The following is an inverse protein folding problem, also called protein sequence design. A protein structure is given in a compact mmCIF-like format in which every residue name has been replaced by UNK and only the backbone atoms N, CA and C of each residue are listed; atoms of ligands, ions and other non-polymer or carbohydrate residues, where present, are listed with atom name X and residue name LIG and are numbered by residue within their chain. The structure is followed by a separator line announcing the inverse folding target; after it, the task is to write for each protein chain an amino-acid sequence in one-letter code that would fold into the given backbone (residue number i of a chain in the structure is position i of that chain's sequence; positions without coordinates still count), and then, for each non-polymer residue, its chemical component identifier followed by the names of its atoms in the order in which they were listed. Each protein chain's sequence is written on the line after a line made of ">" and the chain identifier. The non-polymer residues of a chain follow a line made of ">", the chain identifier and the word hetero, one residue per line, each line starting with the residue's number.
data_IF_347792077027
#
_entry.id   IF_347792077027
#
_cell.length_a   1.000
_cell.length_b   1.000
_cell.length_c   1.000
_cell.angle_alpha   90.00
_cell.angle_beta   90.00
_cell.angle_gamma   90.00
#
_symmetry.space_group_name_H-M   'P 1'
#
loop_
_entity.id
_entity.type
_entity.pdbx_description
1 polymer ?
#
# COMPACT_ATOMS: atom_id res chain seq x y z
N UNK A 1 13.37 -14.46 6.86
CA UNK A 1 13.10 -13.33 7.28
C UNK A 1 14.56 -12.59 6.98
N UNK A 2 15.80 -12.72 6.69
CA UNK A 2 16.85 -11.64 6.35
C UNK A 2 16.37 -10.97 5.42
N UNK A 3 15.06 -11.46 4.59
CA UNK A 3 14.78 -10.74 3.22
C UNK A 3 13.16 -9.77 3.79
N UNK A 4 12.76 -9.93 5.01
CA UNK A 4 11.80 -8.78 4.96
C UNK A 4 11.99 -7.55 6.05
N UNK A 5 12.63 -7.76 7.29
CA UNK A 5 12.25 -6.58 7.88
C UNK A 5 13.50 -5.60 7.69
N UNK A 6 14.69 -6.11 7.20
CA UNK A 6 15.99 -5.07 6.59
C UNK A 6 15.40 -4.45 5.11
N UNK A 7 15.15 -5.71 4.37
CA UNK A 7 14.69 -5.27 2.88
C UNK A 7 13.67 -4.92 3.01
N UNK A 8 12.38 -5.07 3.69
CA UNK A 8 10.98 -3.71 3.87
C UNK A 8 11.44 -2.61 3.93
N UNK A 9 12.23 -2.15 4.53
CA UNK A 9 12.93 -0.73 4.59
C UNK A 9 13.31 -0.24 4.09
N UNK A 10 14.65 -1.31 3.46
CA UNK A 10 15.23 -0.71 2.51
C UNK A 10 15.31 -0.82 1.07
N UNK A 11 14.18 -1.83 0.30
CA UNK A 11 13.58 -1.15 -0.71
C UNK A 11 12.06 -1.60 -0.54
N UNK A 12 11.07 -1.92 0.16
CA UNK A 12 9.83 -0.57 0.28
C UNK A 12 9.74 0.84 -0.65
N UNK A 13 10.82 1.47 0.39
CA UNK A 13 11.32 3.27 0.47
C UNK A 13 11.78 2.88 -1.22
N UNK A 14 12.65 2.60 -0.95
CA UNK A 14 13.98 2.50 -1.82
C UNK A 14 13.61 1.92 -3.08
N UNK A 15 13.39 0.64 -3.54
CA UNK A 15 12.62 0.10 -4.79
C UNK A 15 11.51 0.67 -5.77
N UNK A 16 10.39 1.32 -4.33
CA UNK A 16 9.62 2.18 -5.07
C UNK A 16 10.35 3.55 -5.82
N UNK A 17 11.47 3.62 -5.44
CA UNK A 17 12.20 5.17 -5.60
C UNK A 17 13.70 4.89 -6.52
N UNK A 18 13.27 3.58 -6.88
CA UNK A 18 14.45 3.42 -7.90
C UNK A 18 14.56 2.68 -8.71
N UNK A 19 13.43 1.54 -8.32
CA UNK A 19 13.24 0.27 -9.38
C UNK A 19 12.31 0.53 -10.70
N UNK A 20 11.68 1.77 -10.91
CA UNK A 20 11.15 2.69 -11.81
C UNK A 20 12.16 2.96 -12.82
N UNK A 21 13.29 3.45 -12.46
CA UNK A 21 14.31 4.47 -13.64
C UNK A 21 15.23 3.62 -13.43
N UNK A 22 16.23 2.70 -14.49
CA UNK A 22 17.13 2.46 -14.95
C UNK A 22 17.22 1.22 -15.44
N UNK A 23 16.27 0.95 -16.69
CA UNK A 23 16.79 0.81 -18.05
C UNK A 23 18.44 1.01 -18.26
N UNK A 24 19.68 0.44 -18.07
CA UNK A 24 20.53 1.10 -19.05
C UNK A 24 20.78 1.21 -20.51
N UNK A 25 20.33 1.85 -21.07
CA UNK A 25 20.07 2.59 -22.15
C UNK A 25 21.15 3.36 -22.91
N UNK A 26 21.33 2.88 -24.29
CA UNK A 26 22.79 3.06 -24.64
C UNK A 26 22.38 5.10 -25.16
N UNK A 27 23.20 6.07 -24.74
CA UNK A 27 24.23 7.07 -25.30
C UNK A 27 23.16 7.77 -25.99
N UNK A 28 21.93 8.35 -25.76
CA UNK A 28 21.12 9.21 -26.15
C UNK A 28 21.65 10.45 -25.63
N UNK A 29 21.71 11.81 -26.77
CA UNK A 29 21.52 13.01 -26.67
C UNK A 29 21.06 13.27 -25.21
N UNK A 30 21.63 14.26 -24.40
CA UNK A 30 21.16 14.29 -22.89
C UNK A 30 20.09 15.67 -23.40
N UNK A 31 18.80 15.58 -23.64
CA UNK A 31 18.04 16.38 -23.29
C UNK A 31 17.88 17.07 -21.71
N UNK A 32 18.38 18.11 -21.84
CA UNK A 32 18.38 18.90 -20.16
C UNK A 32 17.09 19.27 -20.09
N UNK A 33 16.59 18.68 -19.26
CA UNK A 33 15.20 19.33 -18.78
C UNK A 33 15.70 20.50 -17.35
N UNK A 34 15.31 21.52 -17.69
CA UNK A 34 15.96 22.84 -16.45
C UNK A 34 13.97 23.34 -15.89
N UNK A 35 13.90 23.52 -14.52
CA UNK A 35 12.74 23.19 -14.06
C UNK A 35 13.07 24.91 -12.77
N UNK A 36 12.56 25.62 -13.22
CA UNK A 36 12.94 26.43 -12.10
C UNK A 36 11.78 26.80 -11.53
N UNK A 37 12.07 26.73 -10.46
CA UNK A 37 10.85 27.23 -8.59
C UNK A 37 11.43 28.65 -8.49
N UNK A 38 10.76 29.68 -8.13
CA UNK A 38 11.02 30.64 -7.28
C UNK A 38 9.69 31.21 -6.09
N UNK A 39 9.49 32.06 -5.44
CA UNK A 39 8.34 32.27 -4.84
C UNK A 39 8.05 33.46 -5.43
N UNK A 40 7.90 33.96 -6.52
CA UNK A 40 7.81 34.62 -7.08
C UNK A 40 6.42 34.54 -8.41
N UNK A 41 6.97 33.02 -8.58
CA UNK A 41 5.82 32.59 -9.56
C UNK A 41 4.42 32.57 -8.97
N UNK A 42 3.41 32.22 -9.93
CA UNK A 42 2.31 32.16 -9.57
C UNK A 42 1.88 30.84 -8.88
N UNK A 43 0.80 30.61 -8.37
CA UNK A 43 0.42 29.41 -7.98
C UNK A 43 0.24 28.39 -8.98
N UNK A 44 -0.65 28.62 -10.06
CA UNK A 44 -0.68 27.75 -11.18
C UNK A 44 0.73 27.73 -11.64
N UNK A 45 1.78 28.31 -12.01
CA UNK A 45 3.05 27.58 -12.83
C UNK A 45 4.01 27.45 -11.32
N UNK A 46 3.77 27.68 -10.59
CA UNK A 46 4.49 26.76 -9.04
C UNK A 46 3.86 25.37 -8.91
N UNK A 47 2.49 25.13 -9.27
CA UNK A 47 1.85 23.71 -9.40
C UNK A 47 2.45 22.63 -10.86
N UNK A 48 2.33 23.44 -11.66
CA UNK A 48 2.82 23.11 -12.98
C UNK A 48 4.28 22.69 -12.67
N UNK A 49 5.30 23.53 -12.21
CA UNK A 49 6.86 22.99 -12.33
C UNK A 49 6.82 21.69 -10.74
N UNK A 50 5.51 21.89 -9.92
CA UNK A 50 5.72 20.67 -9.21
C UNK A 50 5.34 19.37 -9.93
N UNK A 51 4.26 19.74 -11.21
CA UNK A 51 4.24 18.09 -11.76
C UNK A 51 5.55 17.81 -12.49
N UNK A 52 6.21 18.70 -13.10
CA UNK A 52 7.61 17.84 -13.66
C UNK A 52 8.36 17.43 -12.44
N UNK A 53 8.46 17.83 -11.49
CA UNK A 53 9.67 17.09 -10.57
C UNK A 53 9.04 16.07 -9.76
N UNK A 54 7.51 15.51 -10.11
CA UNK A 54 7.35 14.38 -9.37
C UNK A 54 8.07 13.34 -10.72
N UNK A 55 9.05 12.66 -9.26
CA UNK A 55 10.25 11.51 -10.14
C UNK A 55 10.38 10.91 -8.39
N UNK A 56 11.62 10.16 -9.32
CA UNK A 56 12.15 9.26 -7.99
C UNK A 56 13.08 10.25 -7.77
N UNK A 57 13.88 10.97 -8.64
CA UNK A 57 14.64 11.49 -7.55
C UNK A 57 14.62 13.00 -7.30
N UNK A 58 13.27 13.55 -7.57
CA UNK A 58 12.79 14.73 -6.77
C UNK A 58 11.77 15.04 -6.40
N UNK A 59 10.85 13.97 -6.41
CA UNK A 59 9.27 14.24 -5.15
C UNK A 59 9.35 15.19 -4.08
N UNK A 60 10.50 15.10 -3.20
CA UNK A 60 10.49 16.11 -2.25
C UNK A 60 10.65 17.75 -2.80
N UNK A 61 11.33 17.96 -3.65
CA UNK A 61 10.97 19.04 -5.08
C UNK A 61 10.00 19.41 -4.92
N UNK A 62 9.52 18.74 -5.29
CA UNK A 62 7.83 18.72 -6.07
C UNK A 62 7.10 18.66 -4.39
N UNK A 63 7.07 18.55 -3.93
CA UNK A 63 6.27 18.24 -2.77
C UNK A 63 6.33 19.74 -1.84
N UNK A 64 7.70 20.37 -2.06
CA UNK A 64 8.02 21.60 -1.62
C UNK A 64 7.72 22.59 -2.42
N UNK A 65 7.44 22.56 -3.76
CA UNK A 65 6.90 23.50 -4.62
C UNK A 65 5.26 23.19 -4.88
N UNK A 66 4.91 22.55 -4.43
CA UNK A 66 3.13 22.25 -4.20
C UNK A 66 3.00 23.34 -2.83
N UNK A 67 3.62 23.32 -1.70
CA UNK A 67 3.77 23.87 -0.91
C UNK A 67 3.60 25.06 -0.69
N UNK A 68 4.80 25.37 -1.46
CA UNK A 68 4.90 27.53 -2.30
C UNK A 68 3.72 27.70 -2.61
N UNK A 69 2.75 26.53 -3.70
CA UNK A 69 1.56 27.11 -4.39
C UNK A 69 0.44 27.02 -3.34
N UNK A 70 0.56 26.39 -2.54
CA UNK A 70 -0.48 26.41 -1.76
C UNK A 70 -0.70 27.34 -0.54
N UNK A 71 0.69 27.76 -0.29
CA UNK A 71 1.11 29.30 0.28
C UNK A 71 0.25 30.33 -0.54
N UNK A 72 0.62 30.48 -1.93
CA UNK A 72 -0.67 31.24 -2.70
C UNK A 72 -1.96 31.14 -2.75
N UNK A 73 -2.08 29.92 -3.23
CA UNK A 73 -3.28 29.74 -3.43
C UNK A 73 -3.67 28.28 -2.37
N UNK A 74 -4.55 28.68 -1.25
CA UNK A 74 -4.91 27.07 -0.48
C UNK A 74 -5.82 26.17 -1.15
N UNK A 75 -6.25 26.99 -1.84
CA UNK A 75 -8.00 26.08 -2.29
C UNK A 75 -7.66 25.17 -4.04
N UNK A 76 -6.01 25.36 -4.52
CA UNK A 76 -5.58 24.48 -5.61
C UNK A 76 -5.99 22.95 -4.89
N UNK A 77 -6.65 22.87 -5.86
CA UNK A 77 -6.91 20.96 -5.54
C UNK A 77 -6.18 20.42 -6.22
N UNK A 78 -5.26 20.63 -7.64
CA UNK A 78 -4.05 19.97 -8.00
C UNK A 78 -2.93 19.72 -7.12
N UNK A 79 -2.44 21.20 -6.61
CA UNK A 79 -1.26 21.00 -5.58
C UNK A 79 -1.71 20.23 -4.19
N UNK A 80 -3.23 20.47 -3.61
CA UNK A 80 -3.60 19.45 -2.49
C UNK A 80 -3.59 18.08 -2.72
N UNK A 81 -3.86 17.50 -4.15
CA UNK A 81 -3.73 16.19 -4.22
C UNK A 81 -2.44 15.58 -4.50
N UNK A 82 -1.68 16.41 -4.83
CA UNK A 82 0.10 15.86 -5.11
C UNK A 82 0.44 16.02 -3.71
N UNK A 83 0.29 16.93 -3.01
CA UNK A 83 0.94 16.88 -1.87
C UNK A 83 0.35 15.67 -0.34
N UNK A 84 -1.18 15.41 -0.79
CA UNK A 84 -1.83 14.42 0.09
C UNK A 84 -1.23 12.99 -0.49
N UNK A 85 -0.97 12.75 -2.06
CA UNK A 85 -0.02 11.71 -2.57
C UNK A 85 1.23 11.59 -2.17
N UNK A 86 2.25 12.51 -2.10
CA UNK A 86 3.45 12.52 -1.93
C UNK A 86 3.71 12.41 -0.80
N UNK A 87 2.82 12.69 0.59
CA UNK A 87 3.70 12.58 2.08
C UNK A 87 3.99 11.15 2.07
N UNK A 88 3.29 9.75 1.74
CA UNK A 88 3.88 8.70 2.12
C UNK A 88 5.38 8.61 1.51
N UNK A 89 5.68 9.31 0.42
CA UNK A 89 6.87 9.45 -0.05
C UNK A 89 8.02 10.48 0.81
N UNK A 90 7.29 11.12 1.59
CA UNK A 90 8.09 12.25 2.25
C UNK A 90 8.26 11.76 3.86
N UNK A 91 7.74 10.69 3.97
CA UNK A 91 8.18 9.47 5.52
C UNK A 91 9.64 9.05 5.61
N UNK A 92 9.99 9.02 4.08
CA UNK A 92 11.94 8.63 3.90
C UNK A 92 12.65 9.72 3.74
N UNK A 93 12.27 11.15 4.45
CA UNK A 93 13.27 11.97 5.45
C UNK A 93 14.23 11.43 6.08
N UNK A 94 15.65 11.52 5.78
CA UNK A 94 16.65 10.82 6.73
C UNK A 94 16.98 9.91 7.04
N UNK A 95 16.11 8.80 6.18
CA UNK A 95 16.03 7.39 6.05
C UNK A 95 17.43 6.42 6.72
N UNK A 96 18.38 7.37 5.65
CA UNK A 96 19.67 6.79 5.88
C UNK A 96 19.99 6.82 6.46
N UNK A 97 20.15 7.77 7.61
CA UNK A 97 20.31 8.05 8.77
C UNK A 97 19.66 7.61 10.47
N UNK A 98 18.67 7.80 9.85
CA UNK A 98 17.51 7.04 11.36
C UNK A 98 18.31 5.63 11.17
N UNK A 99 18.41 5.17 10.08
CA UNK A 99 18.49 3.29 10.00
C UNK A 99 19.83 3.28 10.32
N UNK A 100 20.70 3.82 10.73
CA UNK A 100 22.41 3.58 11.16
C UNK A 100 22.57 2.99 12.47
N UNK A 101 21.67 2.86 13.45
CA UNK A 101 21.81 2.42 14.94
C UNK A 101 21.03 0.81 14.67
N UNK A 102 19.94 0.46 13.88
CA UNK A 102 19.68 -0.58 13.60
C UNK A 102 20.66 -1.52 13.00
N UNK A 103 21.43 -0.76 11.92
CA UNK A 103 22.59 -1.25 11.14
C UNK A 103 23.76 -1.59 11.57
N UNK A 104 23.94 -1.20 12.76
CA UNK A 104 25.10 -1.07 13.57
C UNK A 104 24.59 -2.30 14.58
N UNK A 105 23.60 -2.74 14.69
CA UNK A 105 23.35 -3.47 16.55
C UNK A 105 22.65 -5.10 15.44
N UNK A 106 22.41 -4.73 14.26
CA UNK A 106 21.31 -5.66 13.75
C UNK A 106 21.64 -6.07 12.36
N UNK A 107 22.19 -5.41 11.39
CA UNK A 107 22.43 -5.43 10.30
C UNK A 107 24.11 -4.94 10.10
N UNK A 108 24.59 -4.99 8.94
CA UNK A 108 25.84 -4.39 8.26
C UNK A 108 25.80 -3.15 7.82
N UNK A 109 26.82 -2.35 9.10
CA UNK A 109 27.02 -0.64 9.13
C UNK A 109 27.78 -0.40 7.90
N UNK A 110 28.65 -1.29 7.67
CA UNK A 110 29.41 -1.35 6.06
C UNK A 110 28.69 -1.26 4.82
N UNK A 111 27.75 -1.74 4.82
CA UNK A 111 27.25 -1.84 3.92
C UNK A 111 26.14 -0.66 3.67
N UNK A 112 25.69 -0.28 4.82
CA UNK A 112 24.53 1.03 4.75
C UNK A 112 25.47 2.36 4.08
N UNK A 113 27.11 2.01 4.80
CA UNK A 113 27.82 3.08 4.32
C UNK A 113 28.25 3.40 2.97
N UNK A 114 28.61 2.31 2.53
CA UNK A 114 28.84 2.08 0.75
C UNK A 114 27.79 2.22 0.10
N UNK A 115 26.26 2.20 0.17
CA UNK A 115 24.95 2.78 -0.02
C UNK A 115 25.35 3.73 -0.21
N UNK A 116 25.29 4.48 0.53
CA UNK A 116 24.97 5.70 1.03
C UNK A 116 26.79 6.50 0.75
N UNK A 117 27.71 6.01 0.40
CA UNK A 117 28.38 7.02 -0.35
C UNK A 117 28.69 6.75 -2.15
N UNK A 118 28.01 5.95 -2.39
CA UNK A 118 27.97 5.20 -3.92
C UNK A 118 26.39 6.01 -4.56
N UNK A 119 25.59 6.37 -3.67
CA UNK A 119 24.75 7.45 -4.13
C UNK A 119 25.43 8.75 -4.42
N UNK A 120 24.51 9.37 -5.60
CA UNK A 120 24.92 10.63 -6.63
C UNK A 120 24.87 11.82 -5.48
N UNK A 121 26.00 13.01 -5.99
CA UNK A 121 25.59 14.08 -5.32
C UNK A 121 24.27 14.67 -5.64
N UNK A 122 23.00 14.21 -5.10
CA UNK A 122 21.70 14.76 -6.00
C UNK A 122 21.03 15.08 -5.14
N UNK A 123 20.15 16.09 -4.87
CA UNK A 123 19.16 16.38 -3.78
C UNK A 123 18.51 15.54 -2.98
N UNK A 124 17.80 14.30 -3.67
CA UNK A 124 17.47 13.09 -3.14
C UNK A 124 18.80 12.90 -1.98
N UNK A 125 19.96 12.47 -1.78
CA UNK A 125 20.82 12.21 -1.04
C UNK A 125 20.66 13.01 0.03
N UNK A 126 20.59 14.19 -0.11
CA UNK A 126 20.76 15.31 0.71
C UNK A 126 19.28 15.05 1.66
N UNK A 127 18.40 14.82 1.08
CA UNK A 127 16.70 14.67 1.72
C UNK A 127 16.87 13.02 2.45
N UNK A 128 17.44 12.60 1.85
CA UNK A 128 17.54 11.17 2.76
C UNK A 128 18.63 10.62 3.93
N UNK A 129 19.38 11.81 4.21
CA UNK A 129 20.34 12.29 5.41
C UNK A 129 20.02 12.79 5.73
N UNK A 130 18.71 13.96 5.60
CA UNK A 130 18.37 14.59 6.57
C UNK A 130 17.57 14.47 7.53
N UNK A 131 18.25 13.60 8.63
CA UNK A 131 17.37 13.27 10.03
C UNK A 131 16.89 14.48 11.04
N UNK A 132 17.17 15.37 11.30
CA UNK A 132 16.75 16.67 11.59
C UNK A 132 15.79 16.75 12.29
N UNK A 133 15.56 16.59 13.70
CA UNK A 133 13.97 16.55 14.49
C UNK A 133 13.33 14.96 14.08
N UNK A 134 14.38 13.86 13.87
CA UNK A 134 13.25 12.61 13.59
C UNK A 134 14.23 11.82 14.18
N UNK A 135 13.35 10.75 14.83
CA UNK A 135 13.15 9.74 15.67
C UNK A 135 14.41 8.57 15.02
N UNK A 136 15.74 7.77 15.59
CA UNK A 136 16.19 7.13 15.49
C UNK A 136 15.47 5.32 15.33
N UNK A 137 16.00 5.14 13.98
CA UNK A 137 15.55 3.45 14.05
C UNK A 137 16.36 2.66 14.47
N UNK A 138 16.34 2.15 16.07
CA UNK A 138 17.57 1.19 16.56
C UNK A 138 17.23 -0.17 16.34
N UNK A 139 15.79 -0.31 16.61
CA UNK A 139 15.24 -1.76 17.14
C UNK A 139 13.39 -1.82 15.86
N UNK A 140 13.21 -3.27 16.30
CA UNK A 140 11.76 -3.13 15.53
C UNK A 140 10.85 -2.42 15.82
N UNK A 141 10.90 -2.05 16.93
CA UNK A 141 9.72 -0.71 17.32
C UNK A 141 10.08 0.40 16.54
N UNK A 142 11.24 1.00 16.27
CA UNK A 142 11.57 1.72 15.05
C UNK A 142 10.84 1.86 13.84
N UNK A 143 10.68 0.49 13.67
CA UNK A 143 10.63 -0.31 12.45
C UNK A 143 9.12 0.08 12.23
N UNK A 144 8.31 -0.24 13.12
CA UNK A 144 6.72 -0.65 13.00
C UNK A 144 6.58 1.39 13.33
N UNK A 145 6.97 2.01 13.76
CA UNK A 145 7.58 3.70 13.97
C UNK A 145 7.17 4.15 12.97
N UNK A 146 7.97 4.19 11.88
CA UNK A 146 8.28 4.47 10.49
C UNK A 146 6.54 3.64 9.82
N UNK A 147 6.76 2.70 10.08
CA UNK A 147 5.42 2.23 9.22
C UNK A 147 4.10 2.64 9.82
N UNK A 148 3.82 2.88 10.79
CA UNK A 148 2.62 3.63 11.36
C UNK A 148 2.42 5.08 10.71
N UNK A 149 3.95 6.03 10.50
CA UNK A 149 4.09 7.07 9.65
C UNK A 149 3.41 6.94 8.38
N UNK A 150 3.85 5.82 7.54
CA UNK A 150 3.35 5.77 6.24
C UNK A 150 2.06 5.26 6.01
N UNK A 151 1.39 4.75 6.98
CA UNK A 151 -0.25 4.15 7.17
C UNK A 151 -0.53 5.57 7.48
N UNK A 152 -0.22 6.29 8.26
CA UNK A 152 -0.91 7.86 8.48
C UNK A 152 -1.31 8.58 7.44
N UNK A 153 0.00 8.54 6.54
CA UNK A 153 0.33 9.02 4.97
C UNK A 153 -0.70 8.25 4.34
N UNK A 154 -0.87 7.22 3.92
CA UNK A 154 -1.75 6.81 3.27
C UNK A 154 -3.38 7.20 3.37
N UNK A 155 -3.65 6.94 4.99
CA UNK A 155 -4.80 7.55 5.14
C UNK A 155 -5.29 8.86 5.05
N UNK A 156 -4.30 9.77 5.22
CA UNK A 156 -4.39 11.37 4.85
C UNK A 156 -4.78 11.22 3.41
N UNK A 157 -4.04 10.93 2.56
CA UNK A 157 -4.75 10.69 1.11
C UNK A 157 -5.99 10.09 0.53
N UNK A 158 -6.29 8.80 1.50
CA UNK A 158 -7.80 8.53 1.74
C UNK A 158 -8.49 9.50 1.64
N UNK A 159 -8.48 10.22 2.89
CA UNK A 159 -9.26 11.01 3.50
C UNK A 159 -9.46 12.32 2.33
N UNK A 160 -8.40 13.04 1.88
CA UNK A 160 -8.67 13.32 0.81
C UNK A 160 -9.31 13.54 -0.35
N UNK A 161 -9.08 12.08 -1.09
CA UNK A 161 -9.77 11.67 -2.10
C UNK A 161 -11.75 11.88 -1.24
N UNK A 162 -11.43 11.21 -0.40
CA UNK A 162 -12.87 11.46 -0.07
C UNK A 162 -14.39 12.48 0.41
N UNK A 163 -12.60 13.80 0.34
CA UNK A 163 -13.87 14.63 0.21
C UNK A 163 -13.80 15.56 -0.92
N UNK A 164 -12.45 14.88 -1.60
CA UNK A 164 -13.15 15.62 -2.85
C UNK A 164 -13.14 14.43 -4.44
N UNK A 165 -14.57 13.67 -4.12
CA UNK A 165 -14.59 12.90 -4.65
C UNK A 165 -15.29 12.67 -6.16
N UNK A 166 -15.42 14.25 -6.58
CA UNK A 166 -15.76 14.62 -7.99
C UNK A 166 -14.62 15.31 -8.65
N UNK A 167 -13.15 15.36 -7.94
CA UNK A 167 -12.26 16.32 -8.49
C UNK A 167 -11.58 15.76 -10.11
N UNK A 168 -11.89 16.42 -10.80
CA UNK A 168 -11.17 16.46 -12.44
C UNK A 168 -9.69 16.98 -12.79
N UNK A 169 -8.93 17.01 -13.40
CA UNK A 169 -8.05 17.75 -13.70
C UNK A 169 -7.01 16.86 -14.76
N UNK A 170 -6.14 17.82 -15.12
CA UNK A 170 -5.46 16.89 -16.42
C UNK A 170 -3.95 17.10 -15.31
N UNK A 171 -2.72 15.57 -15.70
CA UNK A 171 -1.53 15.93 -14.87
C UNK A 171 -0.90 16.04 -16.18
N UNK A 172 0.12 16.49 -16.28
CA UNK A 172 1.79 16.50 -16.89
C UNK A 172 2.55 15.50 -16.41
N UNK A 173 2.86 14.86 -17.69
CA UNK A 173 3.99 13.38 -17.50
C UNK A 173 5.00 14.12 -17.98
N UNK A 174 6.08 13.88 -16.64
CA UNK A 174 7.26 14.32 -17.07
C UNK A 174 8.09 13.17 -18.31
N UNK A 175 8.42 14.09 -19.61
CA UNK A 175 8.80 13.03 -20.60
C UNK A 175 10.50 12.25 -20.00
N UNK A 176 11.03 12.48 -18.98
CA UNK A 176 12.38 11.99 -19.09
C UNK A 176 12.10 10.61 -17.91
N UNK A 177 10.94 10.80 -17.25
CA UNK A 177 10.38 9.80 -15.98
C UNK A 177 9.64 8.90 -16.85
N UNK A 178 8.14 9.40 -17.98
CA UNK A 178 7.59 8.61 -17.96
C UNK A 178 7.43 8.57 -19.42
N UNK A 179 8.30 8.59 -20.32
CA UNK A 179 8.83 8.17 -21.81
C UNK A 179 8.09 6.74 -22.12
N UNK A 180 8.35 5.87 -21.37
CA UNK A 180 7.57 4.61 -21.72
C UNK A 180 5.65 4.97 -22.08
N UNK A 181 5.31 5.42 -21.38
CA UNK A 181 3.69 5.45 -21.28
C UNK A 181 3.22 7.00 -22.08
N UNK A 182 4.20 7.76 -22.33
CA UNK A 182 3.97 8.95 -23.02
C UNK A 182 3.77 8.40 -25.34
N UNK A 183 5.42 7.46 -25.21
CA UNK A 183 5.07 6.45 -26.44
C UNK A 183 4.03 5.40 -26.35
N UNK A 184 3.39 4.86 -25.44
CA UNK A 184 2.28 4.10 -25.03
C UNK A 184 1.11 4.96 -25.55
N UNK A 185 0.86 6.30 -25.20
CA UNK A 185 -0.44 6.77 -25.34
C UNK A 185 0.11 7.38 -26.39
N UNK A 186 1.27 7.71 -27.12
CA UNK A 186 0.97 8.30 -29.05
C UNK A 186 0.82 7.39 -29.76
N UNK A 187 1.26 6.05 -29.68
CA UNK A 187 1.03 4.80 -30.22
C UNK A 187 -0.36 4.52 -30.63
N UNK A 188 -1.09 4.57 -28.99
CA UNK A 188 -2.83 4.76 -29.08
C UNK A 188 -3.56 5.74 -29.27
N UNK A 189 -2.78 6.61 -29.60
CA UNK A 189 -3.29 8.08 -30.48
C UNK A 189 -3.63 7.79 -32.13
N UNK A 190 -2.63 7.11 -32.70
CA UNK A 190 -2.90 6.78 -34.02
C UNK A 190 -3.78 5.72 -34.70
N UNK A 191 -4.70 5.93 -35.47
CA UNK A 191 -5.91 5.17 -35.95
C UNK A 191 -5.42 5.53 -37.40
N UNK A 192 -5.52 4.17 -37.77
CA UNK A 192 -5.84 4.23 -39.47
C UNK A 192 -6.71 3.66 -40.46
N UNK A 193 -6.61 4.52 -41.15
CA UNK A 193 -8.02 4.38 -42.02
C UNK A 193 -7.54 3.98 -43.94
N UNK A 194 -8.18 2.71 -44.40
CA UNK A 194 -8.01 2.43 -45.77
C UNK A 194 -8.57 3.65 -46.80
N UNK A 195 -7.75 4.10 -47.72
CA UNK A 195 -7.68 5.04 -48.88
C UNK A 195 -8.44 4.40 -49.73
N UNK A 196 -9.35 5.06 -50.89
CA UNK A 196 -10.04 4.33 -51.90
C UNK A 196 -9.09 4.25 -53.06
N UNK A 197 -7.95 4.23 -52.61
CA UNK A 197 -6.71 3.78 -53.64
C UNK A 197 -6.19 2.61 -53.63
N UNK A 198 -6.35 2.23 -52.24
CA UNK A 198 -5.92 0.89 -51.96
C UNK A 198 -4.53 1.13 -51.29
N UNK A 199 -4.66 2.09 -50.49
CA UNK A 199 -3.57 2.31 -49.70
C UNK A 199 -4.25 3.03 -48.47
N UNK A 200 -3.08 3.43 -47.19
CA UNK A 200 -3.60 3.68 -45.71
C UNK A 200 -2.84 5.16 -45.48
N UNK A 201 -3.99 5.90 -44.42
CA UNK A 201 -3.93 6.55 -43.81
C UNK A 201 -3.30 6.66 -42.56
N UNK A 202 -2.46 6.98 -42.04
CA UNK A 202 -2.57 7.24 -40.56
C UNK A 202 -2.39 8.34 -39.58
N UNK A 203 -3.34 8.46 -38.96
CA UNK A 203 -3.20 10.37 -38.35
C UNK A 203 -3.26 9.76 -36.72
N UNK A 204 -2.35 10.51 -36.12
CA UNK A 204 -1.92 10.36 -34.84
C UNK A 204 -2.07 12.02 -34.26
N UNK A 205 -2.99 11.58 -32.77
CA UNK A 205 -2.76 13.18 -31.63
C UNK A 205 -1.22 12.96 -30.93
N UNK A 206 -0.81 14.31 -31.34
CA UNK A 206 0.56 14.49 -31.14
C UNK A 206 0.52 15.51 -29.84
N UNK A 207 -0.64 16.03 -30.06
CA UNK A 207 -0.85 17.19 -28.55
C UNK A 207 -1.35 16.95 -27.69
N UNK A 208 -0.72 17.35 -26.48
CA UNK A 208 -0.86 16.57 -25.00
C UNK A 208 -1.06 15.33 -24.81
N UNK A 209 0.41 14.35 -26.07
CA UNK A 209 0.83 13.46 -25.66
C UNK A 209 0.97 12.71 -24.04
N UNK A 210 1.60 13.85 -23.12
CA UNK A 210 2.50 14.01 -22.34
C UNK A 210 1.17 14.48 -21.40
N UNK A 211 0.11 14.46 -21.33
CA UNK A 211 -0.82 14.59 -20.71
C UNK A 211 -1.64 13.48 -20.47
N UNK A 212 -2.29 13.19 -19.22
CA UNK A 212 -3.20 12.14 -18.78
C UNK A 212 -4.20 12.69 -17.46
N UNK A 213 -5.80 12.73 -18.31
CA UNK A 213 -6.93 13.17 -17.44
C UNK A 213 -6.97 12.40 -16.32
N UNK A 214 -7.05 13.09 -14.80
CA UNK A 214 -7.47 12.11 -14.04
C UNK A 214 -9.09 12.68 -13.63
N UNK A 215 -9.61 11.52 -13.66
CA UNK A 215 -11.26 11.59 -13.18
C UNK A 215 -11.65 11.01 -11.84
N UNK A 216 -12.91 10.49 -11.68
CA UNK A 216 -13.50 9.82 -10.41
C UNK A 216 -13.12 8.53 -10.22
N UNK A 217 -13.16 7.63 -11.61
CA UNK A 217 -12.82 6.48 -11.65
C UNK A 217 -11.03 6.29 -11.24
N UNK A 218 -10.10 6.91 -11.87
CA UNK A 218 -8.96 7.01 -11.40
C UNK A 218 -8.83 7.12 -9.97
N UNK A 219 -9.48 8.31 -9.49
CA UNK A 219 -9.27 8.85 -8.03
C UNK A 219 -9.81 8.06 -7.40
N UNK A 220 -10.80 6.93 -7.90
CA UNK A 220 -11.14 5.83 -7.04
C UNK A 220 -10.33 4.55 -6.89
N UNK A 221 -9.92 4.44 -8.05
CA UNK A 221 -8.54 3.51 -7.76
C UNK A 221 -7.41 3.58 -7.10
N UNK A 222 -6.70 5.16 -7.43
CA UNK A 222 -5.65 5.55 -6.31
C UNK A 222 -6.11 5.51 -4.95
N UNK A 223 -7.59 5.64 -4.35
CA UNK A 223 -7.83 5.29 -3.37
C UNK A 223 -8.32 3.93 -2.74
N UNK A 224 -7.98 3.04 -3.61
CA UNK A 224 -8.43 1.97 -3.11
C UNK A 224 -6.76 0.96 -3.22
N UNK A 225 -5.87 1.59 -4.02
CA UNK A 225 -4.60 1.08 -3.93
C UNK A 225 -3.82 1.88 -2.74
N UNK A 226 -4.39 3.06 -2.06
CA UNK A 226 -4.01 3.44 -0.96
C UNK A 226 -4.59 3.04 0.08
N UNK A 227 -5.72 2.11 0.16
CA UNK A 227 -6.52 1.10 1.24
C UNK A 227 -5.60 0.32 0.83
N UNK A 228 -5.51 -0.22 0.09
CA UNK A 228 -4.62 -2.15 0.72
C UNK A 228 -3.29 -1.65 0.61
N UNK A 229 -2.59 -0.86 0.53
CA UNK A 229 -0.83 -0.53 1.05
C UNK A 229 -1.33 -0.08 2.65
N UNK A 230 -2.52 0.41 2.88
CA UNK A 230 -2.92 0.80 4.41
C UNK A 230 -3.04 -0.44 5.21
N UNK A 231 -4.08 -1.63 4.41
CA UNK A 231 -4.27 -2.62 5.37
C UNK A 231 -3.75 -3.09 5.47
N UNK A 232 -2.19 -3.19 4.25
CA UNK A 232 -1.22 -4.38 4.70
C UNK A 232 -0.40 -3.80 6.07
N UNK A 233 0.16 -2.80 5.94
CA UNK A 233 0.79 -2.00 6.87
C UNK A 233 0.34 -1.89 8.48
N UNK A 234 -1.39 -1.76 8.15
CA UNK A 234 -1.85 -1.96 9.81
C UNK A 234 -2.01 -3.17 10.23
N UNK A 235 -1.63 -4.52 9.00
CA UNK A 235 -1.77 -5.73 9.93
C UNK A 235 -0.10 -5.88 10.13
N UNK A 236 1.21 -5.56 9.91
CA UNK A 236 2.14 -5.41 10.22
C UNK A 236 2.64 -4.98 11.25
N UNK A 237 1.56 -3.53 11.60
CA UNK A 237 2.61 -2.86 12.58
C UNK A 237 1.25 -2.60 14.00
N UNK A 238 0.31 -3.52 14.16
CA UNK A 238 -1.01 -3.13 14.97
C UNK A 238 -0.57 -3.82 16.17
N UNK A 239 0.46 -5.17 16.26
CA UNK A 239 0.87 -5.77 17.35
C UNK A 239 2.49 -5.03 17.37
N UNK A 240 2.91 -5.28 18.81
CA UNK A 240 4.53 -4.98 19.06
C UNK A 240 5.24 -5.96 18.77
N UNK A 241 5.94 -5.67 18.00
CA UNK A 241 7.31 -6.99 17.68
C UNK A 241 8.69 -6.91 18.73
N UNK A 242 8.42 -5.83 19.31
CA UNK A 242 9.81 -5.86 20.40
C UNK A 242 9.97 -6.73 20.80
N UNK A 243 11.18 -7.01 21.22
CA UNK A 243 11.96 -8.27 21.86
C UNK A 243 12.17 -9.44 21.03
N UNK A 244 11.53 -9.16 19.88
CA UNK A 244 11.38 -10.50 18.59
C UNK A 244 13.19 -10.96 18.07
N UNK A 245 13.83 -9.74 17.91
CA UNK A 245 15.02 -9.63 17.58
C UNK A 245 16.04 -10.67 17.60
N UNK A 246 16.18 -11.25 18.92
CA UNK A 246 17.04 -12.56 19.20
C UNK A 246 16.27 -13.40 18.60
N UNK A 247 14.57 -13.74 18.71
CA UNK A 247 14.11 -15.12 18.02
C UNK A 247 14.43 -14.46 16.47
N UNK A 248 14.28 -13.81 15.66
CA UNK A 248 14.40 -13.77 14.45
C UNK A 248 15.84 -14.02 14.26
N UNK A 249 16.88 -13.48 14.62
CA UNK A 249 18.37 -13.68 14.88
C UNK A 249 18.63 -15.43 14.82
N UNK A 250 18.10 -16.04 16.19
CA UNK A 250 18.32 -17.24 15.91
C UNK A 250 17.80 -18.18 14.80
N UNK A 251 16.46 -17.66 14.69
CA UNK A 251 15.94 -18.45 12.95
C UNK A 251 16.39 -18.26 12.19
N UNK A 252 17.48 -17.27 11.79
CA UNK A 252 17.97 -17.08 11.10
C UNK A 252 19.21 -17.81 10.68
N UNK A 253 19.54 -18.06 11.82
CA UNK A 253 21.11 -18.93 11.89
C UNK A 253 20.72 -20.58 11.47
N UNK A 254 19.46 -20.46 12.08
CA UNK A 254 18.73 -22.15 12.75
C UNK A 254 17.76 -22.74 11.14
N UNK A 255 17.99 -21.92 9.79
CA UNK A 255 17.24 -21.67 8.64
C UNK A 255 16.55 -22.97 8.55
N UNK A 256 17.14 -24.38 8.79
CA UNK A 256 16.58 -25.49 8.73
C UNK A 256 15.67 -26.43 9.64
N UNK A 257 15.98 -25.96 11.01
CA UNK A 257 15.12 -26.78 12.02
C UNK A 257 13.56 -26.19 11.93
N UNK A 258 12.89 -27.31 12.42
CA UNK A 258 11.75 -27.57 12.11
C UNK A 258 11.27 -26.89 13.49
N UNK A 259 10.87 -26.16 13.93
CA UNK A 259 9.87 -25.73 15.12
C UNK A 259 8.67 -26.26 15.68
N UNK A 260 8.26 -27.25 16.49
CA UNK A 260 6.87 -27.78 16.48
C UNK A 260 6.15 -26.33 17.17
N UNK A 261 4.68 -25.97 16.51
CA UNK A 261 3.60 -25.17 17.02
C UNK A 261 3.98 -24.67 18.36
N UNK A 262 4.43 -25.85 19.29
CA UNK A 262 4.31 -25.55 20.69
C UNK A 262 5.10 -24.95 21.37
N UNK A 263 6.57 -25.49 20.47
CA UNK A 263 7.52 -24.57 21.12
C UNK A 263 7.78 -23.09 20.40
N UNK A 264 6.60 -23.00 19.16
CA UNK A 264 7.16 -21.48 18.96
C UNK A 264 5.86 -20.90 20.04
N UNK A 265 4.93 -21.22 20.45
CA UNK A 265 4.03 -20.70 20.68
C UNK A 265 4.63 -20.14 22.53
N UNK A 266 5.18 -21.16 22.96
CA UNK A 266 6.43 -21.44 24.22
C UNK A 266 7.49 -19.72 23.75
N UNK A 267 7.97 -20.22 23.08
CA UNK A 267 9.42 -19.43 22.82
C UNK A 267 8.25 -17.76 22.66
N UNK A 268 7.37 -17.18 21.75
CA UNK A 268 6.40 -16.01 21.65
C UNK A 268 6.03 -15.56 23.36
N UNK A 269 5.61 -16.54 23.90
CA UNK A 269 5.57 -15.91 25.25
C UNK A 269 6.19 -15.37 25.86
N UNK A 270 7.48 -16.06 25.40
CA UNK A 270 8.29 -15.48 26.67
C UNK A 270 9.43 -14.06 26.59
N UNK A 271 8.61 -13.52 25.18
CA UNK A 271 8.69 -12.07 24.95
C UNK A 271 7.39 -11.35 25.86
N UNK A 272 7.95 -10.47 27.01
CA UNK A 272 6.60 -9.98 27.57
C UNK A 272 6.17 -8.81 26.90
N UNK A 273 7.24 -7.89 25.70
CA UNK A 273 6.23 -7.04 25.17
C UNK A 273 6.03 -7.14 23.13
N UNK A 274 6.60 -8.41 23.37
CA UNK A 274 5.80 -9.14 21.80
C UNK A 274 4.67 -9.17 22.17
N UNK A 275 3.68 -9.24 20.78
CA UNK A 275 2.04 -9.37 20.52
C UNK A 275 1.35 -8.80 22.04
N UNK A 276 1.66 -7.72 22.63
CA UNK A 276 1.03 -6.60 23.08
C UNK A 276 0.33 -5.20 21.83
N UNK A 277 -1.23 -5.23 21.65
CA UNK A 277 -1.59 -4.42 20.86
C UNK A 277 -0.97 -3.25 21.37
N UNK A 278 -0.56 -2.23 20.10
CA UNK A 278 0.15 -0.80 20.04
C UNK A 278 -0.87 0.34 20.29
N UNK A 279 -0.70 1.00 20.53
CA UNK A 279 -1.52 2.06 21.00
C UNK A 279 -2.05 2.70 19.64
N UNK A 280 -0.97 2.96 18.70
CA UNK A 280 -1.09 3.21 17.22
C UNK A 280 -1.49 1.90 16.09
N UNK A 281 -2.10 1.10 16.87
CA UNK A 281 -2.01 0.34 16.09
C UNK A 281 -3.01 0.06 14.59
N UNK A 282 -4.64 0.89 14.29
CA UNK A 282 -4.80 1.31 13.45
C UNK A 282 -5.91 0.11 12.35
N UNK A 283 -6.00 -0.54 13.61
CA UNK A 283 -6.81 -1.42 13.40
C UNK A 283 -8.24 -1.20 13.23
N UNK A 284 -8.87 -0.16 13.74
CA UNK A 284 -10.13 0.62 13.67
C UNK A 284 -10.48 0.61 12.39
N UNK A 285 -9.67 1.48 11.54
CA UNK A 285 -9.28 1.68 10.17
C UNK A 285 -9.82 0.55 9.11
N UNK A 286 -9.76 -0.57 9.27
CA UNK A 286 -10.04 -1.99 8.62
C UNK A 286 -11.33 -1.81 7.67
N UNK A 287 -12.44 -1.51 9.28
CA UNK A 287 -13.84 -1.35 9.34
C UNK A 287 -14.11 -0.62 7.54
N UNK A 288 -13.37 0.50 8.06
CA UNK A 288 -13.66 2.21 7.07
C UNK A 288 -12.70 1.23 5.68
N UNK A 289 -12.06 1.45 6.00
CA UNK A 289 -10.99 0.19 4.43
C UNK A 289 -12.29 -0.36 3.54
N UNK A 290 -12.86 -1.86 4.56
CA UNK A 290 -13.88 -2.04 3.99
C UNK A 290 -15.20 -1.93 3.48
N UNK A 291 -15.75 -1.15 4.07
CA UNK A 291 -16.79 0.29 4.00
C UNK A 291 -16.29 0.73 2.47
N UNK A 292 -15.38 1.37 2.43
CA UNK A 292 -14.30 2.22 1.13
C UNK A 292 -14.42 1.22 -0.41
N UNK A 293 -13.99 -0.34 0.27
CA UNK A 293 -14.01 -1.00 -1.20
C UNK A 293 -15.28 -1.68 -1.54
N UNK A 294 -16.34 -1.68 -0.25
CA UNK A 294 -17.68 -2.33 -0.89
C UNK A 294 -18.35 -1.27 -1.41
N UNK A 295 -18.32 0.36 -1.47
CA UNK A 295 -18.61 1.32 -1.73
C UNK A 295 -18.36 1.77 -3.39
N UNK A 296 -17.11 1.66 -3.52
CA UNK A 296 -16.02 1.73 -4.95
C UNK A 296 -16.43 0.26 -5.83
N UNK A 297 -17.04 -0.74 -4.81
CA UNK A 297 -17.87 -1.74 -6.05
C UNK A 297 -18.78 -1.63 -6.26
N UNK A 298 -20.12 -0.90 -5.37
CA UNK A 298 -21.47 -0.65 -6.05
C UNK A 298 -21.03 0.95 -7.22
N UNK A 299 -20.19 1.81 -7.18
CA UNK A 299 -19.81 2.48 -7.75
C UNK A 299 -19.63 2.06 -9.20
N UNK A 300 -18.67 1.06 -8.96
CA UNK A 300 -18.17 0.29 -10.54
C UNK A 300 -19.34 -0.30 -10.99
N UNK A 301 -20.27 -1.02 -10.22
CA UNK A 301 -21.39 -1.72 -10.78
C UNK A 301 -22.36 -1.06 -11.55
N UNK A 302 -22.43 0.17 -10.71
CA UNK A 302 -23.69 1.43 -11.11
C UNK A 302 -23.06 2.08 -12.31
N UNK A 303 -21.85 2.26 -12.72
CA UNK A 303 -21.08 3.10 -13.45
C UNK A 303 -20.84 1.93 -14.58
N UNK A 304 -20.62 0.76 -15.32
CA UNK A 304 -19.88 0.18 -15.53
C UNK A 304 -20.05 0.29 -17.37
N UNK A 305 -20.98 0.74 -17.62
CA UNK A 305 -21.42 0.71 -19.39
C UNK A 305 -20.37 2.22 -19.15
N UNK A 306 -20.29 2.90 -18.54
CA UNK A 306 -19.49 4.05 -18.81
C UNK A 306 -18.01 4.18 -18.63
N UNK A 307 -17.57 3.66 -17.54
CA UNK A 307 -15.91 2.83 -17.40
C UNK A 307 -15.49 1.96 -18.20
N UNK A 308 -16.48 0.82 -18.58
CA UNK A 308 -15.98 -0.43 -19.55
C UNK A 308 -16.92 -0.59 -20.34
N UNK A 309 -16.58 -0.27 -21.22
CA UNK A 309 -17.82 -0.62 -22.87
C UNK A 309 -18.03 -2.31 -23.13
N UNK A 310 -19.09 -2.88 -23.13
CA UNK A 310 -19.52 -4.26 -23.08
C UNK A 310 -19.48 -4.55 -24.36
N UNK A 311 -18.57 -5.33 -25.07
CA UNK A 311 -18.57 -6.11 -26.37
C UNK A 311 -17.60 -6.70 -26.72
N UNK A 312 -16.55 -6.77 -26.25
CA UNK A 312 -14.64 -7.26 -26.58
C UNK A 312 -14.33 -8.32 -24.98
N UNK A 313 -13.95 -9.19 -24.80
CA UNK A 313 -13.60 -9.58 -23.89
C UNK A 313 -11.98 -9.20 -23.96
N UNK A 314 -11.35 -8.70 -23.55
CA UNK A 314 -9.83 -8.16 -23.56
C UNK A 314 -9.95 -7.10 -24.60
N UNK A 315 -10.77 -6.23 -24.32
CA UNK A 315 -10.52 -4.46 -25.01
C UNK A 315 -10.49 -3.70 -23.70
N UNK A 316 -9.34 -3.97 -23.14
CA UNK A 316 -8.98 -3.05 -21.44
C UNK A 316 -9.26 -2.04 -22.00
N UNK A 317 -8.27 -1.30 -23.24
CA UNK A 317 -7.96 -0.13 -23.28
C UNK A 317 -9.24 1.03 -23.89
N UNK A 318 -9.83 0.83 -23.05
CA UNK A 318 -11.40 1.73 -23.14
C UNK A 318 -11.21 2.88 -22.64
N UNK A 319 -9.75 3.67 -22.24
CA UNK A 319 -9.78 4.99 -21.59
C UNK A 319 -8.85 5.52 -22.19
N UNK A 320 -7.99 5.91 -23.00
CA UNK A 320 -7.57 6.16 -23.84
C UNK A 320 -7.21 7.72 -23.29
N UNK A 321 -5.75 8.50 -23.00
CA UNK A 321 -5.88 9.62 -22.67
C UNK A 321 -6.13 9.71 -21.02
N UNK A 322 -6.34 8.88 -20.11
CA UNK A 322 -6.65 8.73 -18.63
C UNK A 322 -5.34 8.25 -18.10
N UNK A 323 -5.22 8.61 -16.33
CA UNK A 323 -3.99 8.05 -15.68
C UNK A 323 -3.83 6.57 -15.77
N UNK A 324 -5.69 6.21 -15.43
CA UNK A 324 -5.82 4.31 -16.12
C UNK A 324 -6.28 4.27 -17.10
N UNK A 325 -5.65 3.47 -18.45
CA UNK A 325 -5.69 3.79 -19.67
C UNK A 325 -6.61 2.27 -19.92
N UNK A 326 -6.60 1.47 -19.13
CA UNK A 326 -7.29 0.34 -18.76
C UNK A 326 -8.67 0.46 -18.06
N UNK A 327 -10.33 0.10 -18.76
CA UNK A 327 -11.13 0.49 -18.22
C UNK A 327 -11.31 -0.56 -16.88
N UNK A 328 -12.06 -0.03 -15.25
CA UNK A 328 -12.26 -1.03 -14.73
C UNK A 328 -13.30 -1.39 -14.39
N UNK A 329 -13.81 -2.53 -14.84
CA UNK A 329 -14.60 -3.48 -15.36
C UNK A 329 -15.18 -4.20 -14.62
N UNK A 330 -16.14 -4.33 -13.23
CA UNK A 330 -16.95 -5.51 -13.04
C UNK A 330 -17.31 -6.48 -13.66
N UNK A 331 -17.07 -8.26 -13.35
CA UNK A 331 -17.84 -8.46 -13.84
C UNK A 331 -19.26 -9.23 -12.93
N UNK A 332 -20.15 -8.27 -13.96
CA UNK A 332 -21.88 -8.20 -12.74
C UNK A 332 -22.45 -9.74 -13.24
N UNK A 333 -21.96 -10.69 -12.49
CA UNK A 333 -23.07 -11.66 -12.01
C UNK A 333 -23.86 -11.71 -11.29
N UNK A 334 -24.93 -12.45 -11.44
CA UNK A 334 -26.30 -12.40 -9.94
C UNK A 334 -25.35 -12.55 -8.99
N UNK A 335 -24.34 -13.26 -8.71
CA UNK A 335 -23.38 -14.10 -7.59
C UNK A 335 -22.68 -12.87 -6.95
N UNK A 336 -22.34 -11.36 -8.41
CA UNK A 336 -21.25 -10.39 -7.65
C UNK A 336 -22.04 -9.81 -6.62
N UNK A 337 -23.45 -9.50 -6.72
CA UNK A 337 -24.51 -8.70 -5.66
C UNK A 337 -24.78 -9.08 -4.39
N UNK A 338 -24.75 -10.72 -4.53
CA UNK A 338 -24.64 -11.58 -3.36
C UNK A 338 -23.48 -11.40 -2.34
N UNK A 339 -22.15 -11.80 -3.16
CA UNK A 339 -20.81 -11.75 -2.72
C UNK A 339 -20.40 -10.22 -1.84
N UNK A 340 -21.25 -8.90 -2.42
CA UNK A 340 -21.30 -7.63 -2.23
C UNK A 340 -22.10 -7.53 -0.55
N UNK A 341 -22.99 -8.22 -0.72
CA UNK A 341 -24.20 -8.08 0.43
C UNK A 341 -23.60 -9.05 1.73
N UNK A 342 -23.45 -10.36 1.20
CA UNK A 342 -22.71 -10.93 2.25
C UNK A 342 -21.42 -10.29 2.86
N UNK A 343 -20.17 -10.02 2.26
CA UNK A 343 -19.27 -8.69 2.55
C UNK A 343 -19.44 -7.76 3.56
N UNK A 344 -20.81 -6.37 2.83
CA UNK A 344 -21.41 -5.75 4.12
C UNK A 344 -21.63 -6.26 4.98
N UNK A 345 -22.57 -7.55 5.26
CA UNK A 345 -23.14 -8.29 6.60
C UNK A 345 -21.94 -8.49 7.37
N UNK A 346 -21.01 -9.18 6.86
CA UNK A 346 -19.45 -9.65 7.54
C UNK A 346 -19.08 -8.11 8.07
N UNK A 347 -19.06 -6.82 7.24
CA UNK A 347 -18.41 -5.66 7.70
C UNK A 347 -19.18 -4.88 9.05
N UNK A 348 -20.36 -5.55 9.16
CA UNK A 348 -21.44 -5.05 10.26
C UNK A 348 -21.84 -5.72 11.27
N UNK A 349 -20.76 -7.06 11.34
CA UNK A 349 -20.96 -7.54 12.46
C UNK A 349 -21.14 -9.21 12.21
N UNK A 350 -21.81 -10.11 13.43
CA UNK A 350 -22.10 -11.35 13.65
C UNK A 350 -22.81 -12.04 12.28
N UNK A 351 -22.10 -13.01 11.74
CA UNK A 351 -22.50 -13.44 10.47
C UNK A 351 -22.58 -15.37 11.02
N UNK A 352 -23.32 -15.76 10.57
CA UNK A 352 -23.74 -17.39 10.62
C UNK A 352 -23.58 -18.32 9.46
N UNK A 353 -22.51 -19.24 10.02
CA UNK A 353 -21.86 -20.19 8.85
C UNK A 353 -22.39 -21.14 9.26
N UNK A 354 -22.32 -22.51 8.18
CA UNK A 354 -22.49 -23.72 8.54
C UNK A 354 -20.50 -24.56 8.40
N UNK A 355 -20.34 -24.77 9.66
CA UNK A 355 -19.18 -25.20 9.60
C UNK A 355 -19.15 -27.41 9.25
N UNK A 356 -18.44 -27.90 8.78
CA UNK A 356 -18.55 -29.40 8.72
C UNK A 356 -17.16 -29.81 9.27
N UNK A 357 -17.59 -30.26 10.50
CA UNK A 357 -16.70 -31.16 11.76
C UNK A 357 -15.87 -32.04 10.99
N UNK A 358 -14.56 -32.53 11.82
CA UNK A 358 -14.12 -33.50 11.20
C UNK A 358 -15.14 -35.01 11.17
N UNK A 359 -16.12 -35.14 11.95
CA UNK A 359 -16.86 -36.62 12.10
C UNK A 359 -18.10 -36.33 10.68
N UNK A 360 -17.97 -35.87 9.79
CA UNK A 360 -18.92 -35.18 9.28
C UNK A 360 -20.41 -34.53 9.43
N UNK A 361 -20.43 -33.79 10.65
CA UNK A 361 -21.59 -32.56 11.20
C UNK A 361 -21.38 -31.79 10.84
N UNK A 362 -22.54 -31.05 10.70
CA UNK A 362 -22.45 -29.57 10.23
C UNK A 362 -22.74 -28.96 11.94
N UNK A 363 -22.11 -28.30 11.94
CA UNK A 363 -22.38 -27.28 13.10
C UNK A 363 -22.43 -25.55 12.64
N UNK A 364 -23.85 -25.24 13.45
CA UNK A 364 -24.18 -23.36 12.89
C UNK A 364 -23.55 -22.72 14.24
N UNK A 365 -22.08 -21.94 13.21
CA UNK A 365 -21.69 -21.13 14.23
C UNK A 365 -21.55 -19.79 14.01
N UNK A 366 -22.15 -18.71 15.14
CA UNK A 366 -21.86 -17.50 14.76
C UNK A 366 -20.67 -16.83 14.86
N UNK A 367 -19.94 -15.81 13.95
CA UNK A 367 -18.62 -15.43 13.59
C UNK A 367 -19.35 -13.85 13.48
N UNK A 368 -17.83 -13.45 14.38
CA UNK A 368 -17.75 -12.21 14.34
C UNK A 368 -16.51 -11.61 13.61
N UNK A 369 -16.24 -12.02 11.86
CA UNK A 369 -14.62 -11.87 11.72
C UNK A 369 -14.12 -10.16 11.56
N UNK A 370 -15.18 -9.21 12.15
CA UNK A 370 -14.71 -7.70 12.15
C UNK A 370 -14.38 -7.53 13.98
N UNK A 371 -14.85 -8.44 14.89
CA UNK A 371 -14.10 -8.38 15.68
C UNK A 371 -12.93 -8.05 16.68
N UNK A 372 -11.61 -8.77 15.69
CA UNK A 372 -10.29 -8.54 16.17
C UNK A 372 -9.98 -7.53 15.97
N UNK A 373 -10.81 -6.69 15.19
CA UNK A 373 -10.37 -5.10 14.55
C UNK A 373 -11.07 -4.03 14.75
N UNK A 374 -12.36 -4.50 15.87
CA UNK A 374 -13.61 -3.49 16.42
C UNK A 374 -12.92 -3.42 17.74
N UNK A 375 -12.90 -4.63 18.13
CA UNK A 375 -12.47 -5.19 19.92
C UNK A 375 -11.22 -5.42 19.67
N UNK A 376 -9.66 -5.21 19.66
CA UNK A 376 -8.82 -5.94 19.02
C UNK A 376 -8.24 -6.28 20.72
N UNK A 377 -7.48 -7.45 20.65
CA UNK A 377 -7.47 -8.51 21.52
C UNK A 377 -5.97 -7.63 22.27
N UNK A 378 -5.91 -7.02 23.71
CA UNK A 378 -4.80 -6.50 24.40
C UNK A 378 -3.83 -6.85 24.15
N UNK A 379 -3.91 -7.94 24.40
CA UNK A 379 -2.40 -9.41 23.94
C UNK A 379 -3.00 -10.18 23.43
N UNK A 380 -2.55 -10.73 21.99
CA UNK A 380 -2.54 -11.81 21.66
C UNK A 380 -2.22 -13.23 22.26
N UNK A 381 -0.92 -13.64 22.96
CA UNK A 381 -1.23 -14.36 24.21
C UNK A 381 -2.32 -14.67 24.70
N UNK A 382 -3.18 -14.08 24.99
CA UNK A 382 -4.49 -14.53 25.59
C UNK A 382 -5.25 -15.05 24.96
N UNK A 383 -5.26 -15.09 23.51
CA UNK A 383 -5.91 -16.16 22.65
C UNK A 383 -5.37 -17.11 21.87
N UNK A 384 -3.95 -17.64 22.13
CA UNK A 384 -3.13 -18.66 22.39
C UNK A 384 -3.93 -19.65 23.21
N UNK A 385 -3.25 -21.14 22.55
CA UNK A 385 -3.31 -22.43 23.07
C UNK A 385 -3.08 -22.06 24.78
N UNK A 386 -4.19 -22.71 25.10
CA UNK A 386 -4.09 -23.24 26.77
C UNK A 386 -3.50 -24.61 27.02
N UNK A 387 -3.77 -25.44 26.69
CA UNK A 387 -3.15 -27.13 26.30
C UNK A 387 -2.59 -27.51 24.92
N UNK A 388 -2.20 -28.49 24.73
CA UNK A 388 -1.46 -29.50 23.66
C UNK A 388 -2.07 -30.58 23.75
N UNK A 389 -1.99 -31.64 22.61
CA UNK A 389 -2.24 -32.83 22.51
C UNK A 389 -0.49 -33.38 22.28
N UNK A 390 -0.58 -34.78 22.84
CA UNK A 390 0.99 -35.61 22.52
C UNK A 390 0.84 -35.25 21.19
N UNK A 391 0.60 -34.58 19.99
CA UNK A 391 0.77 -34.57 18.58
C UNK A 391 1.32 -33.09 18.47
N UNK A 392 1.12 -32.07 19.53
CA UNK A 392 1.55 -31.07 19.46
C UNK A 392 0.19 -30.04 18.40
N UNK A 393 -1.01 -30.08 18.66
CA UNK A 393 -1.74 -29.55 18.37
C UNK A 393 -2.71 -28.76 19.18
N UNK A 394 -3.07 -28.18 19.35
CA UNK A 394 -4.21 -27.08 20.28
C UNK A 394 -5.15 -28.06 20.88
N UNK A 395 -4.97 -28.52 22.27
CA UNK A 395 -5.78 -29.05 22.96
C UNK A 395 -7.43 -28.27 23.61
N UNK A 396 -6.81 -27.07 23.96
CA UNK A 396 -7.77 -26.14 24.83
C UNK A 396 -7.16 -24.62 24.15
N UNK A 397 -8.24 -23.89 24.28
CA UNK A 397 -8.00 -22.30 23.88
C UNK A 397 -7.88 -21.60 25.46
N UNK A 398 -7.16 -20.17 25.87
CA UNK A 398 -6.89 -19.52 26.60
C UNK A 398 -8.44 -18.78 26.97
N UNK A 399 -8.88 -18.16 25.72
CA UNK A 399 -9.98 -17.48 25.03
C UNK A 399 -10.75 -18.68 23.91
N UNK A 400 -11.86 -19.20 24.82
CA UNK A 400 -13.00 -19.80 23.79
C UNK A 400 -13.39 -18.79 22.37
N UNK A 401 -13.94 -17.53 22.58
CA UNK A 401 -13.77 -16.62 22.04
C UNK A 401 -13.18 -16.36 20.93
N UNK A 402 -12.05 -16.97 20.92
CA UNK A 402 -10.60 -16.33 20.44
C UNK A 402 -10.38 -14.55 20.09
N UNK A 403 -10.41 -14.01 20.60
CA UNK A 403 -10.50 -12.53 20.82
C UNK A 403 -11.98 -11.81 20.00
N UNK A 404 -13.27 -12.88 20.36
CA UNK A 404 -14.63 -12.23 20.27
C UNK A 404 -14.75 -12.58 18.50
N UNK A 405 -13.90 -13.56 17.70
CA UNK A 405 -14.25 -14.29 16.57
C UNK A 405 -15.07 -15.17 16.62
N UNK A 406 -15.58 -15.47 17.72
CA UNK A 406 -16.47 -16.82 18.12
C UNK A 406 -16.95 -16.22 19.10
N UNK A 407 -17.92 -15.28 18.52
CA UNK A 407 -18.92 -14.45 20.03
C UNK A 407 -20.01 -15.50 21.16
N UNK A 408 -19.91 -17.01 20.75
CA UNK A 408 -20.74 -17.86 21.47
C UNK A 408 -20.03 -18.58 22.52
N UNK A 409 -18.25 -18.58 22.02
CA UNK A 409 -17.32 -19.34 22.97
C UNK A 409 -16.96 -20.43 22.18
N UNK A 410 -17.40 -20.79 20.93
CA UNK A 410 -17.67 -21.66 20.50
C UNK A 410 -16.40 -22.23 19.57
N UNK A 411 -15.70 -21.79 19.91
CA UNK A 411 -13.77 -22.16 19.12
C UNK A 411 -13.59 -23.34 19.45
N UNK A 412 -13.50 -23.58 20.49
CA UNK A 412 -12.66 -24.82 20.80
C UNK A 412 -13.73 -26.43 20.65
N UNK A 413 -14.97 -25.80 19.83
CA UNK A 413 -15.48 -27.44 19.37
C UNK A 413 -14.87 -27.53 17.79
N UNK A 414 -14.14 -26.23 17.60
CA UNK A 414 -13.49 -26.45 15.69
C UNK A 414 -12.45 -26.97 16.45
N UNK A 415 -11.56 -27.34 16.80
CA UNK A 415 -10.21 -28.09 17.58
C UNK A 415 -10.31 -29.68 17.45
N UNK A 416 -9.50 -30.05 16.18
CA UNK A 416 -9.19 -31.26 16.00
C UNK A 416 -8.63 -32.11 17.46
N UNK A 417 -8.91 -32.93 18.32
CA UNK A 417 -8.58 -33.49 18.97
C UNK A 417 -7.60 -35.09 18.71
N UNK A 418 -7.87 -35.58 17.27
CA UNK A 418 -7.21 -36.02 16.74
C UNK A 418 -5.88 -36.22 16.26
N UNK A 419 -4.49 -36.89 16.82
CA UNK A 419 -3.44 -36.90 15.58
C UNK A 419 -3.50 -37.72 14.54
N UNK A 420 -3.42 -36.47 13.32
CA UNK A 420 -3.64 -36.97 12.32
C UNK A 420 -2.65 -37.35 11.42
#
# INVERSE_FOLDING_TARGET
>A
MKAMTGKILMCAALMGALAACGSKDEKSEKQMLEVTTTSKMSADELTQAGEQLVGPYTFHLADRTFEMALEKNPNDKKAQFYRAFLKRLMVNRGILNRVKPYAKNHGSISQLQEVIKGLPAHPLKDFLLDDKGLKPIAGIDGIQDYLTDYRNALQDFRAFVTKNPNLEFDIFLNPHVFESAIRENLVGSCTSTNNQEGGFNVVCETEKIATLKVNVADLLVLKQEAAGEQLYVTLLSSYSMKGLEPYFKEREEEADSEISTKDLYAKLSSFPEALKLRQDNGLAEVKKIGADLSSAMKWVIKYQKQICRTGEEGNRANRPGFMFSQGICAEVTTDSDQQLALFDQMLSGVVRVDQTLANGQVMKVDMDIMAPFVKPVQDLRNIMPATWTSCGTAASLKDSTLGGLFPRGDAEALLTGECK
#
